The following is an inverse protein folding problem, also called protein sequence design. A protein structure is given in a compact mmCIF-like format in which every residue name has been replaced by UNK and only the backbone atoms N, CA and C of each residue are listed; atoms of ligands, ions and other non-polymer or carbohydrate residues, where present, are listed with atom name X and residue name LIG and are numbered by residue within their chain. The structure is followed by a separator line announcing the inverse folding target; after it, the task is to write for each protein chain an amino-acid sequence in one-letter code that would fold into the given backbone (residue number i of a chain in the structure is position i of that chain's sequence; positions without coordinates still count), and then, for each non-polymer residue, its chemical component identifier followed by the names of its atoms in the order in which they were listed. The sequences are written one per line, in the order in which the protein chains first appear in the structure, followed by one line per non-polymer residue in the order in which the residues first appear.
data_IF_977306904667
#
_entry.id   IF_977306904667
#
_cell.length_a   1.000
_cell.length_b   1.000
_cell.length_c   1.000
_cell.angle_alpha   90.00
_cell.angle_beta   90.00
_cell.angle_gamma   90.00
#
_symmetry.space_group_name_H-M   'P 1'
#
loop_
_entity.id
_entity.type
_entity.pdbx_description
1 polymer ?
#
# COMPACT_ATOMS: atom_id res chain seq x y z
N UNK A 1 -1.87 25.00 -14.92
CA UNK A 1 -0.85 24.72 -16.11
C UNK A 1 -1.49 22.37 -15.84
N UNK A 2 -1.62 21.87 -17.05
CA UNK A 2 -1.81 20.84 -17.39
C UNK A 2 -0.45 20.24 -17.41
N UNK A 3 0.44 20.10 -16.61
CA UNK A 3 1.52 18.76 -17.37
C UNK A 3 1.64 18.09 -16.16
N UNK A 4 0.57 17.08 -16.57
CA UNK A 4 0.51 15.71 -15.80
C UNK A 4 0.89 14.67 -16.33
N UNK A 5 1.55 13.76 -15.82
CA UNK A 5 1.73 12.57 -16.68
C UNK A 5 0.88 11.57 -16.04
N UNK A 6 0.45 10.15 -16.52
CA UNK A 6 -0.55 9.05 -16.24
C UNK A 6 -0.41 9.44 -14.69
N UNK A 7 0.46 9.34 -13.90
CA UNK A 7 0.62 9.73 -12.36
C UNK A 7 -0.12 10.33 -11.57
N UNK A 8 -0.32 11.94 -12.52
CA UNK A 8 -1.18 12.74 -12.06
C UNK A 8 -2.99 12.47 -12.57
N UNK A 9 -3.22 11.63 -12.98
CA UNK A 9 -4.13 11.73 -13.83
C UNK A 9 -5.19 10.11 -12.87
N UNK A 10 -3.80 9.78 -12.58
CA UNK A 10 -4.01 8.43 -11.52
C UNK A 10 -4.43 8.87 -9.61
N UNK A 11 -4.62 10.18 -9.49
CA UNK A 11 -4.48 10.93 -8.60
C UNK A 11 -3.00 10.38 -6.88
N UNK A 12 -2.08 10.28 -7.59
CA UNK A 12 -0.81 9.88 -7.02
C UNK A 12 -0.51 10.97 -5.63
N UNK A 13 -0.36 11.95 -6.35
CA UNK A 13 -0.04 12.88 -5.77
C UNK A 13 -0.97 12.91 -4.26
N UNK A 14 -1.93 12.97 -4.45
CA UNK A 14 -3.14 13.21 -3.98
C UNK A 14 -3.28 12.38 -2.36
N UNK A 15 -2.51 11.01 -3.00
CA UNK A 15 -2.69 10.04 -2.16
C UNK A 15 -1.73 10.43 -1.18
N UNK A 16 -0.26 10.45 -1.71
CA UNK A 16 0.52 10.84 -1.02
C UNK A 16 0.41 12.00 -0.19
N UNK A 17 -0.16 12.90 -0.72
CA UNK A 17 -0.72 14.20 0.23
C UNK A 17 -1.31 14.00 1.57
N UNK A 18 -2.54 12.95 1.17
CA UNK A 18 -2.97 12.19 1.97
C UNK A 18 -2.64 11.57 3.52
N UNK A 19 -1.67 10.60 2.53
CA UNK A 19 -0.75 9.26 3.47
C UNK A 19 0.25 10.34 4.57
N UNK A 20 0.73 11.71 3.71
CA UNK A 20 2.03 12.53 5.15
C UNK A 20 0.53 12.95 6.05
N UNK A 21 -0.27 13.52 5.61
CA UNK A 21 -1.42 14.12 6.80
C UNK A 21 -1.83 12.94 7.83
N UNK A 22 -2.01 12.12 6.85
CA UNK A 22 -2.55 10.95 7.99
C UNK A 22 -1.43 10.20 9.50
N UNK A 23 -0.11 10.09 8.51
CA UNK A 23 0.89 10.03 9.23
C UNK A 23 1.15 10.60 10.76
N UNK A 24 1.32 11.75 9.44
CA UNK A 24 1.50 13.77 11.39
C UNK A 24 0.09 13.41 11.95
N UNK A 25 -0.88 13.21 11.79
CA UNK A 25 -2.05 12.87 12.54
C UNK A 25 -1.97 11.74 13.95
N UNK A 26 -1.27 11.31 13.14
CA UNK A 26 -1.09 9.65 13.92
C UNK A 26 0.25 9.84 14.92
N UNK A 27 1.12 10.69 14.61
CA UNK A 27 2.89 10.67 15.20
C UNK A 27 3.03 9.55 14.88
N UNK A 28 3.04 8.95 13.52
CA UNK A 28 3.53 7.54 13.26
C UNK A 28 4.59 7.71 12.45
N UNK A 29 5.65 6.90 12.05
CA UNK A 29 6.33 6.68 10.13
C UNK A 29 5.83 5.99 10.05
N UNK A 30 6.03 5.87 8.11
CA UNK A 30 5.32 5.17 7.43
C UNK A 30 6.02 3.62 7.63
N UNK A 31 7.22 3.75 8.57
CA UNK A 31 8.10 2.30 8.67
C UNK A 31 7.55 1.84 9.71
N UNK A 32 6.56 2.04 10.58
CA UNK A 32 5.90 1.69 11.96
C UNK A 32 4.74 1.16 11.37
N UNK A 33 4.19 1.09 10.62
CA UNK A 33 3.07 0.59 9.82
C UNK A 33 2.69 -0.92 9.29
N UNK A 34 2.23 -1.70 10.66
CA UNK A 34 2.67 -3.37 10.41
C UNK A 34 1.89 -3.69 9.27
N UNK A 35 0.15 -3.06 9.05
CA UNK A 35 -0.61 -3.61 8.15
C UNK A 35 -1.42 -2.40 7.42
N UNK A 36 -1.52 -2.43 5.88
CA UNK A 36 -2.51 -1.90 5.19
C UNK A 36 -3.62 -2.03 4.50
N UNK A 37 -4.29 -1.86 4.21
CA UNK A 37 -5.89 -1.99 3.17
C UNK A 37 -6.01 -0.75 2.32
N UNK A 38 -5.88 -1.54 1.82
CA UNK A 38 -5.82 -0.31 -0.39
C UNK A 38 -6.98 -0.58 -0.67
N UNK A 39 -7.32 0.50 -1.22
CA UNK A 39 -8.61 0.30 -2.41
C UNK A 39 -8.21 0.02 -3.46
N UNK A 40 -8.00 -1.49 -4.02
CA UNK A 40 -7.66 -2.08 -5.04
C UNK A 40 -8.88 -2.52 -6.69
N UNK A 41 -9.31 -1.15 -6.90
CA UNK A 41 -10.04 -1.56 -8.31
C UNK A 41 -9.48 -2.07 -9.29
N UNK A 42 -7.77 -1.10 -9.24
CA UNK A 42 -7.18 -2.20 -10.31
C UNK A 42 -5.67 -2.74 -9.93
N UNK A 43 -5.52 -4.08 -10.27
CA UNK A 43 -4.46 -4.97 -9.70
C UNK A 43 -3.20 -4.00 -10.09
N UNK A 44 -2.94 -3.23 -11.16
CA UNK A 44 -1.40 -2.23 -11.58
C UNK A 44 -1.51 -1.60 -10.59
N UNK A 45 -2.24 -0.80 -9.82
CA UNK A 45 -2.38 -0.29 -8.60
C UNK A 45 -1.86 0.38 -7.66
N UNK A 46 -1.35 -1.47 -7.46
CA UNK A 46 -0.66 -2.04 -5.88
C UNK A 46 0.78 -1.57 -5.94
N UNK A 47 1.62 -1.00 -7.22
CA UNK A 47 2.75 -0.92 -7.32
C UNK A 47 2.81 0.63 -6.98
N UNK A 48 2.07 1.35 -7.81
CA UNK A 48 2.17 3.18 -7.41
C UNK A 48 1.20 3.58 -6.39
N UNK A 49 0.92 2.75 -5.45
CA UNK A 49 0.11 2.96 -4.03
C UNK A 49 1.63 2.52 -3.17
N UNK A 50 2.75 2.04 -3.15
CA UNK A 50 3.53 1.85 -1.85
C UNK A 50 4.54 2.92 -2.11
N UNK A 51 4.48 3.51 -2.95
CA UNK A 51 5.51 5.01 -3.19
C UNK A 51 4.50 6.06 -2.68
N UNK A 52 3.18 6.15 -3.37
CA UNK A 52 2.33 6.93 -2.34
C UNK A 52 2.17 6.75 -1.27
N UNK A 53 1.80 5.64 -0.42
CA UNK A 53 1.63 5.86 0.83
C UNK A 53 3.44 6.02 1.63
N UNK A 54 4.57 6.22 0.31
CA UNK A 54 6.01 6.59 1.51
C UNK A 54 6.40 4.76 1.61
N UNK A 55 5.71 4.05 1.44
CA UNK A 55 6.28 2.40 1.96
C UNK A 55 7.61 1.90 1.77
N UNK A 56 8.43 2.96 0.49
CA UNK A 56 8.91 2.31 -0.55
C UNK A 56 9.38 3.99 -0.98
N UNK A 57 10.82 3.99 -1.67
CA UNK A 57 11.35 5.27 -2.16
C UNK A 57 10.40 5.71 -3.77
N UNK A 58 10.61 6.51 -4.83
CA UNK A 58 10.26 6.31 -5.95
C UNK A 58 11.02 5.55 -6.92
N UNK A 59 10.70 4.91 -7.60
CA UNK A 59 10.64 3.88 -8.66
C UNK A 59 11.20 1.82 -8.06
N UNK A 60 10.91 2.26 -6.51
CA UNK A 60 11.43 0.78 -5.77
C UNK A 60 10.27 0.26 -5.53
N UNK A 61 8.73 0.49 -6.04
CA UNK A 61 8.18 -0.54 -5.89
C UNK A 61 8.41 -2.11 -6.36
N UNK A 62 9.01 -2.14 -7.38
CA UNK A 62 8.82 -3.74 -7.62
C UNK A 62 9.91 -4.60 -6.52
N UNK A 63 10.76 -3.76 -6.14
CA UNK A 63 11.75 -4.42 -5.06
C UNK A 63 11.24 -4.63 -3.97
N UNK A 64 10.62 -3.41 -3.45
CA UNK A 64 9.44 -3.76 -2.18
C UNK A 64 8.43 -4.77 -2.38
N UNK A 65 8.16 -4.89 -3.61
CA UNK A 65 7.41 -6.46 -3.84
C UNK A 65 8.28 -7.69 -4.00
N UNK A 66 9.41 -7.30 -4.08
CA UNK A 66 10.13 -8.57 -4.59
C UNK A 66 10.04 -9.32 -2.90
N UNK A 67 10.58 -8.40 -1.88
CA UNK A 67 10.74 -8.81 -0.62
C UNK A 67 9.64 -9.20 0.13
N UNK A 68 9.55 -10.50 -0.64
CA UNK A 68 7.88 -10.73 -0.02
C UNK A 68 8.58 -12.05 0.90
N UNK A 69 7.90 -12.26 2.50
CA UNK A 69 8.36 -12.99 2.87
C UNK A 69 6.74 -13.47 3.66
N UNK A 70 6.33 -14.69 3.53
CA UNK A 70 5.20 -15.98 3.78
C UNK A 70 5.79 -15.84 5.53
N UNK A 71 4.02 -15.53 6.25
CA UNK A 71 4.62 -15.60 7.92
C UNK A 71 3.30 -16.66 8.38
N UNK A 72 3.35 -17.37 9.17
CA UNK A 72 2.18 -17.59 10.32
C UNK A 72 2.16 -16.92 10.94
N UNK A 73 0.93 -16.75 11.74
CA UNK A 73 0.72 -16.17 13.07
C UNK A 73 0.35 -17.52 14.44
N UNK A 74 0.48 -17.13 15.27
CA UNK A 74 0.24 -18.16 16.44
C UNK A 74 -0.63 -19.53 16.05
N UNK A 75 -2.24 -18.80 15.35
CA UNK A 75 -3.04 -19.95 15.66
C UNK A 75 -3.11 -20.39 13.80
N UNK A 76 -2.07 -20.49 12.99
CA UNK A 76 -1.49 -21.40 12.02
C UNK A 76 -1.87 -20.17 10.84
N UNK A 77 -2.56 -19.11 10.41
CA UNK A 77 -3.13 -18.26 9.70
C UNK A 77 -2.05 -17.46 8.67
N UNK A 78 -1.68 -17.99 7.57
CA UNK A 78 -0.82 -17.29 6.84
C UNK A 78 -0.95 -15.81 6.45
N UNK A 79 0.14 -15.17 6.40
CA UNK A 79 -0.15 -13.61 5.99
C UNK A 79 1.05 -13.26 4.82
N UNK A 80 0.82 -12.48 4.14
CA UNK A 80 2.28 -12.03 2.93
C UNK A 80 2.80 -11.06 3.80
N UNK A 81 4.28 -10.90 4.07
CA UNK A 81 4.39 -9.63 5.03
C UNK A 81 5.58 -8.80 3.37
N UNK A 82 5.67 -8.03 2.80
CA UNK A 82 6.29 -7.61 2.02
C UNK A 82 6.90 -5.93 2.65
N UNK A 83 7.94 -5.12 1.71
CA UNK A 83 9.41 -5.19 2.24
C UNK A 83 9.75 -4.88 3.70
N UNK A 84 11.00 -3.72 3.63
CA UNK A 84 11.98 -4.20 4.59
C UNK A 84 11.31 -4.05 5.98
N UNK A 85 10.40 -3.71 6.03
CA UNK A 85 9.60 -3.43 7.78
C UNK A 85 8.27 -4.30 7.71
N UNK A 86 8.35 -5.49 6.90
CA UNK A 86 7.54 -6.45 6.86
C UNK A 86 5.96 -6.08 6.94
N UNK A 87 5.43 -5.12 6.23
CA UNK A 87 4.15 -4.27 6.14
C UNK A 87 3.27 -5.68 5.52
N UNK A 88 2.18 -5.60 6.27
CA UNK A 88 1.07 -6.75 5.85
C UNK A 88 0.06 -6.09 5.00
N UNK A 89 0.09 -6.39 3.55
CA UNK A 89 -0.70 -5.81 2.82
C UNK A 89 -2.29 -6.28 2.18
N UNK A 90 -3.53 -5.40 2.54
CA UNK A 90 -4.92 -6.22 2.06
C UNK A 90 -4.91 -7.82 2.82
N UNK A 91 -4.71 -8.01 4.53
CA UNK A 91 -4.77 -9.17 4.66
C UNK A 91 -6.04 -9.54 5.24
N UNK A 92 -7.31 -8.37 4.61
CA UNK A 92 -8.58 -8.74 4.90
C UNK A 92 -8.95 -9.74 2.93
N UNK A 93 -8.37 -9.85 1.98
CA UNK A 93 -8.11 -10.42 1.06
C UNK A 93 -8.25 -9.01 -0.05
N UNK A 94 -8.52 -8.45 0.16
CA UNK A 94 -8.98 -7.19 -1.12
C UNK A 94 -9.96 -7.26 -1.80
N UNK A 95 -10.34 -6.34 -2.58
CA UNK A 95 -11.60 -5.91 -3.64
C UNK A 95 -11.42 -7.79 -4.09
N UNK A 96 -10.19 -8.65 -4.52
CA UNK A 96 -10.14 -9.47 -5.30
C UNK A 96 -10.31 -10.90 -4.46
N UNK A 97 -10.40 -10.47 -3.06
CA UNK A 97 -11.02 -12.10 -2.80
C UNK A 97 -11.91 -11.64 -1.43
N UNK A 98 -12.49 -10.38 -1.21
CA UNK A 98 -13.91 -10.23 -0.23
C UNK A 98 -15.16 -9.76 -0.64
N UNK A 99 -15.09 -9.74 -2.17
CA UNK A 99 -15.86 -8.75 -3.17
C UNK A 99 -16.16 -7.23 -3.27
N UNK A 100 -17.12 -6.90 -4.36
CA UNK A 100 -17.33 -5.52 -3.93
C UNK A 100 -19.00 -5.15 -3.72
N UNK A 101 -19.33 -4.50 -2.37
CA UNK A 101 -20.28 -3.87 -2.24
C UNK A 101 -20.18 -2.44 -2.52
N UNK A 102 -21.19 -2.25 -3.19
CA UNK A 102 -21.38 -0.74 -3.54
C UNK A 102 -21.92 -0.46 -2.51
N UNK A 103 -21.85 0.57 -2.22
CA UNK A 103 -22.35 1.77 -1.08
C UNK A 103 -21.99 2.78 -1.24
#
# INVERSE_FOLDING_TARGET
SFAGGAADLAGLPQAARAAAEAYAQAGVRPEEIGVVELHDCFSPNELLLYEALQLCGPGRAAEFWRQRETVANAGGAQHVRQGPHGVVVNPSGGLESKGHPIG
#
